data_IF_692504542420
#
_entry.id   IF_692504542420
#
_cell.length_a   1.000
_cell.length_b   1.000
_cell.length_c   1.000
_cell.angle_alpha   90.00
_cell.angle_beta   90.00
_cell.angle_gamma   90.00
#
_symmetry.space_group_name_H-M   'P 1'
#
loop_
_entity.id
_entity.type
_entity.pdbx_description
1 polymer ?
#
# COMPACT_ATOMS: atom_id res chain seq x y z
N UNK A 1 -12.16 -29.89 -31.98
CA UNK A 1 -13.02 -31.00 -32.14
C UNK A 1 -14.54 -30.41 -32.23
N UNK A 2 -15.64 -30.44 -32.98
CA UNK A 2 -16.33 -29.73 -33.59
C UNK A 2 -18.06 -30.40 -32.80
N UNK A 3 -18.71 -29.71 -31.88
CA UNK A 3 -19.99 -29.81 -31.16
C UNK A 3 -21.04 -29.94 -32.78
N UNK A 4 -20.61 -30.85 -33.00
CA UNK A 4 -22.14 -31.17 -34.19
C UNK A 4 -22.64 -32.39 -34.08
N UNK A 5 -23.11 -32.39 -33.03
CA UNK A 5 -24.48 -33.93 -32.99
C UNK A 5 -25.33 -33.65 -31.52
N UNK A 6 -26.02 -33.11 -31.90
CA UNK A 6 -27.08 -33.11 -31.19
C UNK A 6 -28.43 -32.43 -31.79
N UNK A 7 -28.74 -33.04 -32.53
CA UNK A 7 -30.65 -32.65 -33.35
C UNK A 7 -30.65 -34.33 -34.28
N UNK A 8 -31.68 -35.30 -33.52
CA UNK A 8 -31.85 -36.24 -34.56
C UNK A 8 -32.95 -37.30 -33.58
N UNK A 9 -33.37 -37.31 -33.23
CA UNK A 9 -34.66 -38.61 -33.49
C UNK A 9 -35.18 -39.92 -32.72
N UNK A 10 -36.48 -39.59 -32.17
CA UNK A 10 -36.88 -41.15 -32.10
C UNK A 10 -37.16 -41.69 -30.29
N UNK A 11 -37.89 -41.45 -29.82
CA UNK A 11 -38.22 -42.43 -29.57
C UNK A 11 -37.98 -43.29 -27.87
N UNK A 12 -38.69 -42.89 -26.50
CA UNK A 12 -39.12 -44.21 -25.69
C UNK A 12 -37.84 -44.05 -24.55
N UNK A 13 -37.71 -43.68 -23.42
CA UNK A 13 -37.49 -44.21 -21.98
C UNK A 13 -37.19 -42.88 -21.53
N UNK A 14 -38.09 -42.85 -20.44
CA UNK A 14 -37.98 -41.94 -19.44
C UNK A 14 -36.59 -42.38 -18.50
N UNK A 15 -35.56 -41.73 -19.04
CA UNK A 15 -34.14 -41.32 -18.24
C UNK A 15 -34.17 -39.87 -17.84
N UNK A 16 -33.96 -39.59 -16.75
CA UNK A 16 -33.73 -37.71 -16.01
C UNK A 16 -32.47 -37.64 -16.21
N UNK A 17 -32.72 -37.22 -17.42
CA UNK A 17 -31.68 -36.02 -18.32
C UNK A 17 -31.74 -34.96 -17.04
N UNK A 18 -30.59 -35.12 -15.69
CA UNK A 18 -30.41 -33.69 -15.10
C UNK A 18 -30.17 -32.40 -15.99
N UNK A 19 -31.43 -31.30 -16.34
CA UNK A 19 -31.62 -30.03 -17.40
C UNK A 19 -30.81 -28.83 -16.49
N UNK A 20 -29.11 -29.20 -16.60
CA UNK A 20 -28.26 -28.51 -16.25
C UNK A 20 -28.99 -26.71 -16.29
N UNK A 21 -29.80 -26.30 -15.22
CA UNK A 21 -29.97 -25.06 -15.49
C UNK A 21 -29.44 -23.72 -16.10
N UNK A 22 -29.67 -23.29 -16.73
CA UNK A 22 -29.01 -22.02 -17.28
C UNK A 22 -28.10 -20.96 -16.72
N UNK A 23 -28.89 -20.37 -15.27
CA UNK A 23 -28.49 -20.01 -14.28
C UNK A 23 -27.40 -20.21 -13.63
N UNK A 24 -26.92 -21.53 -14.00
CA UNK A 24 -25.90 -22.50 -12.80
C UNK A 24 -25.14 -22.38 -14.14
N UNK A 25 -25.36 -22.44 -14.99
CA UNK A 25 -23.98 -22.43 -16.34
C UNK A 25 -23.42 -21.05 -16.21
N UNK A 26 -24.48 -19.79 -15.94
CA UNK A 26 -23.75 -18.34 -15.64
C UNK A 26 -22.87 -18.24 -14.67
N UNK A 27 -23.49 -18.80 -13.44
CA UNK A 27 -22.52 -18.63 -12.17
C UNK A 27 -21.47 -19.33 -12.82
N UNK A 28 -20.81 -20.25 -13.73
CA UNK A 28 -19.63 -21.21 -13.87
C UNK A 28 -19.30 -20.53 -14.49
N UNK A 29 -19.77 -19.38 -15.32
CA UNK A 29 -19.27 -19.27 -16.39
C UNK A 29 -17.57 -18.06 -16.28
N UNK A 30 -16.58 -18.92 -16.86
CA UNK A 30 -15.37 -17.77 -16.80
C UNK A 30 -15.16 -17.54 -17.84
N UNK A 31 -15.98 -17.25 -18.99
CA UNK A 31 -15.23 -16.66 -20.12
C UNK A 31 -16.55 -15.59 -21.15
N UNK A 32 -15.86 -14.63 -21.24
CA UNK A 32 -17.53 -13.89 -22.02
C UNK A 32 -18.30 -14.26 -23.40
N UNK A 33 -16.95 -15.24 -23.71
CA UNK A 33 -17.62 -15.98 -25.01
C UNK A 33 -18.76 -16.96 -24.57
N UNK A 34 -18.73 -17.38 -23.36
CA UNK A 34 -19.44 -18.50 -23.22
C UNK A 34 -20.17 -17.73 -22.87
N UNK A 35 -20.67 -16.17 -21.92
CA UNK A 35 -21.70 -16.15 -21.49
C UNK A 35 -22.51 -15.53 -22.75
N UNK A 36 -21.98 -14.99 -23.41
CA UNK A 36 -23.09 -14.29 -24.35
C UNK A 36 -23.80 -15.79 -25.13
N UNK A 37 -23.17 -16.97 -25.39
CA UNK A 37 -23.75 -17.88 -25.49
C UNK A 37 -24.94 -18.55 -24.55
N UNK A 38 -24.77 -18.22 -23.25
CA UNK A 38 -25.66 -18.41 -22.43
C UNK A 38 -26.88 -17.49 -22.53
N UNK A 39 -26.47 -16.23 -22.67
CA UNK A 39 -27.60 -15.25 -22.77
C UNK A 39 -28.15 -15.46 -24.08
N UNK A 40 -27.90 -15.93 -24.99
CA UNK A 40 -28.56 -16.16 -26.70
C UNK A 40 -29.50 -16.69 -25.89
N UNK A 41 -29.08 -18.34 -25.54
CA UNK A 41 -30.36 -19.24 -25.05
C UNK A 41 -30.90 -18.65 -24.36
N UNK A 42 -30.35 -17.99 -23.36
CA UNK A 42 -31.50 -17.32 -22.49
C UNK A 42 -32.72 -16.43 -22.79
N UNK A 43 -32.34 -15.89 -24.56
CA UNK A 43 -33.14 -15.24 -24.74
C UNK A 43 -34.32 -15.37 -25.61
N UNK A 44 -33.89 -16.74 -26.29
CA UNK A 44 -34.28 -17.43 -27.20
C UNK A 44 -35.41 -18.67 -26.24
N UNK A 45 -35.36 -19.05 -25.20
CA UNK A 45 -35.87 -19.48 -24.76
C UNK A 45 -37.29 -18.62 -23.71
N UNK A 46 -36.87 -17.52 -23.80
CA UNK A 46 -37.95 -16.55 -23.20
C UNK A 46 -37.30 -16.54 -21.50
N UNK A 47 -36.33 -17.21 -21.16
CA UNK A 47 -36.24 -17.44 -19.82
C UNK A 47 -35.54 -15.65 -19.11
N UNK A 48 -35.50 -15.22 -19.48
CA UNK A 48 -35.19 -13.46 -18.93
C UNK A 48 -36.44 -12.68 -19.24
N UNK A 49 -37.25 -12.84 -20.01
CA UNK A 49 -38.35 -12.52 -19.48
C UNK A 49 -39.35 -12.83 -18.45
N UNK A 50 -39.38 -14.30 -18.37
CA UNK A 50 -40.10 -15.02 -17.17
C UNK A 50 -39.24 -15.13 -16.13
N UNK A 51 -38.16 -15.20 -15.60
CA UNK A 51 -37.48 -15.31 -14.92
C UNK A 51 -36.29 -14.51 -14.13
N UNK A 52 -37.17 -13.51 -13.10
CA UNK A 52 -36.01 -12.46 -12.77
C UNK A 52 -34.77 -13.21 -12.55
N UNK A 53 -34.98 -14.09 -11.74
CA UNK A 53 -33.75 -14.83 -10.96
C UNK A 53 -32.57 -15.37 -11.96
N UNK A 54 -33.29 -16.23 -12.85
CA UNK A 54 -32.20 -16.20 -14.12
C UNK A 54 -31.54 -15.23 -14.65
N UNK A 55 -32.10 -14.13 -15.04
CA UNK A 55 -31.43 -12.73 -15.28
C UNK A 55 -30.57 -12.06 -14.22
N UNK A 56 -30.85 -11.84 -12.85
CA UNK A 56 -29.85 -11.84 -12.13
C UNK A 56 -28.54 -12.41 -11.91
N UNK A 57 -28.39 -13.83 -12.08
CA UNK A 57 -27.50 -14.58 -11.96
C UNK A 57 -26.90 -14.17 -13.87
N UNK A 58 -27.41 -13.90 -14.41
CA UNK A 58 -27.17 -13.73 -15.91
C UNK A 58 -26.44 -12.01 -15.45
N UNK A 59 -26.87 -11.01 -15.21
CA UNK A 59 -26.26 -10.10 -14.72
C UNK A 59 -24.92 -10.58 -13.93
N UNK A 60 -25.14 -11.10 -12.65
CA UNK A 60 -24.07 -10.95 -11.88
C UNK A 60 -22.85 -11.44 -12.70
N UNK A 61 -23.11 -12.25 -13.37
CA UNK A 61 -21.74 -13.15 -14.44
C UNK A 61 -21.20 -11.96 -15.50
N UNK A 62 -21.83 -10.96 -15.66
CA UNK A 62 -21.56 -9.84 -16.58
C UNK A 62 -20.64 -9.10 -15.34
N UNK A 63 -21.46 -8.92 -14.37
CA UNK A 63 -20.72 -7.74 -13.92
C UNK A 63 -19.42 -8.44 -13.44
N UNK A 64 -18.97 -9.57 -13.25
CA UNK A 64 -17.55 -10.22 -13.07
C UNK A 64 -16.65 -10.21 -14.73
N UNK A 65 -17.11 -10.54 -15.58
CA UNK A 65 -16.57 -11.01 -16.67
C UNK A 65 -16.70 -9.82 -17.85
N UNK A 66 -17.17 -8.67 -17.84
CA UNK A 66 -17.43 -7.58 -18.61
C UNK A 66 -17.12 -6.13 -19.02
N UNK A 67 -17.26 -5.28 -19.22
CA UNK A 67 -16.99 -3.58 -18.66
C UNK A 67 -18.53 -3.62 -18.17
N UNK A 68 -18.78 -2.29 -17.14
CA UNK A 68 -19.91 -2.00 -16.75
C UNK A 68 -20.88 -1.22 -17.55
N UNK A 69 -20.28 -0.89 -18.67
CA UNK A 69 -21.28 -0.55 -19.78
C UNK A 69 -22.35 -1.75 -20.57
N UNK A 70 -21.49 -2.68 -20.25
CA UNK A 70 -22.33 -3.86 -20.79
C UNK A 70 -23.45 -4.60 -19.41
N UNK A 71 -23.23 -4.61 -18.53
CA UNK A 71 -23.87 -4.43 -17.30
C UNK A 71 -25.25 -3.24 -17.66
N UNK A 72 -24.76 -2.52 -17.60
CA UNK A 72 -26.14 -1.22 -17.97
C UNK A 72 -26.92 -1.51 -18.88
N UNK A 73 -26.46 -2.27 -19.91
CA UNK A 73 -27.12 -2.20 -21.38
C UNK A 73 -27.56 -3.89 -20.61
N UNK A 74 -27.26 -4.45 -20.53
CA UNK A 74 -28.50 -5.46 -19.87
C UNK A 74 -29.00 -5.25 -19.40
N UNK A 75 -29.28 -4.60 -18.15
CA UNK A 75 -30.17 -3.90 -17.45
C UNK A 75 -31.26 -2.97 -17.64
N UNK A 76 -30.98 -2.25 -18.68
CA UNK A 76 -31.56 -1.44 -19.37
C UNK A 76 -32.49 -2.43 -21.01
N UNK A 77 -32.34 -3.33 -20.78
CA UNK A 77 -32.97 -4.39 -21.94
C UNK A 77 -33.79 -5.07 -21.27
N UNK A 78 -34.28 -5.01 -20.08
CA UNK A 78 -35.18 -6.06 -19.29
C UNK A 78 -36.55 -5.47 -19.28
N UNK A 79 -37.28 -6.61 -19.78
CA UNK A 79 -38.80 -5.99 -20.00
C UNK A 79 -39.73 -5.44 -18.62
N UNK A 80 -38.84 -5.95 -17.77
CA UNK A 80 -39.57 -5.43 -16.45
C UNK A 80 -38.62 -4.66 -15.48
N UNK A 81 -39.36 -4.33 -14.35
CA UNK A 81 -38.27 -3.10 -13.48
C UNK A 81 -37.23 -4.31 -13.01
N UNK A 82 -36.24 -3.71 -12.73
CA UNK A 82 -35.39 -4.22 -11.83
C UNK A 82 -35.00 -4.46 -10.88
N UNK A 83 -34.80 -5.96 -9.77
CA UNK A 83 -34.95 -5.83 -8.13
C UNK A 83 -33.76 -5.66 -7.82
N UNK A 84 -33.89 -5.23 -6.52
CA UNK A 84 -32.78 -4.29 -5.48
C UNK A 84 -31.27 -5.39 -5.48
N UNK A 85 -31.56 -6.40 -5.91
CA UNK A 85 -30.12 -7.18 -6.27
C UNK A 85 -29.50 -6.80 -7.72
N UNK A 86 -30.72 -6.97 -8.78
CA UNK A 86 -29.83 -5.95 -10.19
C UNK A 86 -29.10 -4.63 -10.06
N UNK A 87 -29.67 -4.23 -9.16
CA UNK A 87 -29.57 -2.73 -9.23
C UNK A 87 -28.09 -2.56 -8.15
N UNK A 88 -27.73 -3.41 -6.94
CA UNK A 88 -26.93 -3.46 -6.33
C UNK A 88 -25.75 -4.20 -7.03
N UNK A 89 -25.78 -5.33 -7.48
CA UNK A 89 -25.10 -5.74 -8.81
C UNK A 89 -24.33 -4.68 -9.79
N UNK A 90 -25.33 -3.88 -9.89
CA UNK A 90 -24.88 -2.98 -11.22
C UNK A 90 -23.85 -1.77 -10.57
N UNK A 91 -24.27 -1.58 -9.65
CA UNK A 91 -23.48 -0.63 -8.04
C UNK A 91 -22.27 -0.99 -7.97
N UNK A 92 -22.01 -2.44 -7.54
CA UNK A 92 -21.05 -2.77 -7.71
C UNK A 92 -19.70 -3.40 -9.09
N UNK A 93 -20.56 -3.64 -9.90
CA UNK A 93 -19.91 -2.91 -11.06
C UNK A 93 -18.83 -1.70 -11.11
N UNK A 94 -20.12 -1.16 -11.08
CA UNK A 94 -20.05 0.51 -11.51
C UNK A 94 -18.45 1.16 -10.77
N UNK A 95 -19.03 0.90 -9.16
CA UNK A 95 -18.01 0.84 -8.21
C UNK A 95 -16.37 0.33 -7.87
N UNK A 96 -16.60 -0.52 -8.65
CA UNK A 96 -15.68 -1.16 -9.27
C UNK A 96 -14.24 -1.04 -10.56
N UNK A 97 -14.94 0.45 -10.86
CA UNK A 97 -14.45 0.51 -12.40
C UNK A 97 -13.15 1.41 -12.57
N UNK A 98 -12.62 1.76 -13.53
CA UNK A 98 -11.48 2.97 -13.64
C UNK A 98 -12.77 4.17 -12.98
N UNK A 99 -13.39 4.71 -13.58
CA UNK A 99 -14.18 5.43 -13.46
C UNK A 99 -15.79 5.71 -12.03
N UNK A 100 -15.44 5.56 -10.98
CA UNK A 100 -16.08 5.27 -9.75
C UNK A 100 -17.36 6.48 -9.46
N UNK A 101 -16.98 7.50 -10.20
CA UNK A 101 -17.99 8.84 -10.06
C UNK A 101 -19.54 7.92 -11.09
N UNK A 102 -19.59 7.22 -11.78
CA UNK A 102 -20.30 6.55 -12.68
C UNK A 102 -21.10 5.64 -11.78
N UNK A 103 -20.72 5.27 -10.48
CA UNK A 103 -21.36 4.50 -9.43
C UNK A 103 -22.68 5.47 -8.49
N UNK A 104 -22.07 6.55 -8.80
CA UNK A 104 -22.62 8.10 -7.63
C UNK A 104 -23.81 8.44 -9.09
N UNK A 105 -23.45 9.00 -9.94
CA UNK A 105 -24.38 9.02 -11.10
C UNK A 105 -25.52 8.27 -11.30
N UNK A 106 -25.51 6.61 -11.49
CA UNK A 106 -26.26 6.11 -11.71
C UNK A 106 -27.04 5.82 -10.31
N UNK A 107 -27.00 5.59 -8.85
CA UNK A 107 -27.41 5.78 -7.88
C UNK A 107 -28.34 7.12 -7.60
N UNK A 108 -27.82 8.44 -8.27
CA UNK A 108 -28.89 9.55 -8.12
C UNK A 108 -29.95 9.26 -9.04
N UNK A 109 -29.53 8.87 -9.84
CA UNK A 109 -30.53 8.27 -11.45
C UNK A 109 -31.76 7.92 -10.62
N UNK A 110 -31.16 6.79 -9.84
CA UNK A 110 -32.04 5.49 -9.41
C UNK A 110 -32.94 6.12 -8.32
N UNK A 111 -32.24 7.42 -7.47
CA UNK A 111 -33.35 7.72 -6.75
C UNK A 111 -34.67 8.86 -7.06
N UNK A 112 -33.85 9.32 -8.07
CA UNK A 112 -34.99 10.12 -9.22
C UNK A 112 -35.82 9.98 -10.08
N UNK A 113 -35.84 8.37 -10.57
CA UNK A 113 -36.70 7.85 -11.48
C UNK A 113 -37.60 6.73 -10.89
N UNK A 114 -36.94 6.17 -10.13
CA UNK A 114 -37.73 4.95 -9.26
C UNK A 114 -38.64 5.96 -8.22
N UNK A 115 -39.60 5.96 -7.75
CA UNK A 115 -40.44 6.36 -6.69
C UNK A 115 -40.07 5.78 -5.42
N UNK A 116 -39.47 4.66 -5.71
CA UNK A 116 -39.81 3.49 -4.52
C UNK A 116 -38.63 2.53 -4.10
N UNK A 117 -37.44 3.19 -4.78
CA UNK A 117 -36.10 2.94 -4.75
C UNK A 117 -35.42 2.95 -3.48
N UNK A 118 -35.44 2.16 -2.59
CA UNK A 118 -34.97 2.33 -1.15
C UNK A 118 -33.40 1.95 -0.58
N UNK A 119 -32.49 2.48 -0.65
CA UNK A 119 -30.82 1.81 -0.63
C UNK A 119 -31.00 1.18 0.88
N UNK A 120 -30.14 0.01 0.61
CA UNK A 120 -30.56 -0.54 2.13
C UNK A 120 -28.88 -0.62 2.14
N UNK A 121 -28.62 -1.46 3.64
CA UNK A 121 -27.49 -2.28 3.98
C UNK A 121 -26.05 -2.94 3.12
N UNK A 122 -26.99 -3.17 1.80
CA UNK A 122 -26.17 -3.82 0.21
C UNK A 122 -25.98 -2.57 -0.88
N UNK A 123 -26.44 -1.58 -0.12
CA UNK A 123 -26.35 -0.71 -1.12
C UNK A 123 -25.16 0.11 -0.82
N UNK A 124 -25.18 1.08 0.14
CA UNK A 124 -23.81 1.80 0.66
C UNK A 124 -22.91 0.95 0.74
N UNK A 125 -22.15 -0.11 1.06
CA UNK A 125 -21.10 -0.53 0.72
C UNK A 125 -19.90 -0.14 -0.56
N UNK A 126 -20.97 -0.53 -1.47
CA UNK A 126 -20.32 0.20 -3.15
C UNK A 126 -20.94 1.43 -3.16
N UNK A 127 -21.32 2.64 -2.36
CA UNK A 127 -21.35 3.68 -2.75
C UNK A 127 -19.77 4.44 -2.05
N UNK A 128 -19.83 3.52 -0.80
CA UNK A 128 -18.63 3.68 0.01
C UNK A 128 -17.50 3.34 -0.28
N UNK A 129 -17.25 2.26 -1.29
CA UNK A 129 -16.41 2.05 -2.00
C UNK A 129 -15.57 2.60 -3.09
N UNK A 130 -17.10 3.41 -3.87
CA UNK A 130 -16.82 4.31 -4.82
C UNK A 130 -16.19 5.68 -4.40
N UNK A 131 -17.01 6.35 -3.24
CA UNK A 131 -16.91 7.61 -2.66
C UNK A 131 -15.50 7.54 -2.20
N UNK A 132 -14.41 5.83 -1.75
CA UNK A 132 -12.96 6.29 -0.99
C UNK A 132 -12.34 6.91 -2.41
N UNK A 133 -12.75 6.77 -3.22
CA UNK A 133 -11.99 7.44 -4.62
C UNK A 133 -11.90 8.37 -4.92
N UNK A 134 -13.31 9.10 -4.56
CA UNK A 134 -13.64 10.94 -5.02
C UNK A 134 -13.06 11.13 -4.14
N UNK A 135 -13.25 12.42 -4.33
CA UNK A 135 -13.12 13.85 -3.45
C UNK A 135 -13.68 13.96 -1.88
N UNK A 136 -13.35 13.79 -0.64
CA UNK A 136 -13.92 13.51 0.63
C UNK A 136 -15.43 14.15 0.74
N UNK A 137 -15.23 15.73 0.38
CA UNK A 137 -16.75 15.81 0.52
C UNK A 137 -18.10 14.40 -0.10
N UNK A 138 -17.72 13.98 -1.35
CA UNK A 138 -18.86 12.72 -0.94
C UNK A 138 -18.71 12.13 -0.52
N UNK A 139 -17.83 11.35 0.32
CA UNK A 139 -17.94 10.66 1.32
C UNK A 139 -18.67 10.93 2.67
N UNK A 140 -18.47 12.10 2.80
CA UNK A 140 -19.46 12.86 3.94
C UNK A 140 -20.69 12.95 3.69
N UNK A 141 -21.00 13.27 2.34
CA UNK A 141 -23.02 13.21 1.77
C UNK A 141 -23.21 11.59 1.78
N UNK A 142 -22.35 10.32 1.57
CA UNK A 142 -22.91 9.08 1.43
C UNK A 142 -23.10 8.95 3.34
N UNK A 143 -21.93 8.98 3.98
CA UNK A 143 -22.44 9.24 5.75
C UNK A 143 -23.51 9.74 6.38
N UNK A 144 -23.83 11.25 5.73
CA UNK A 144 -25.29 11.92 5.84
C UNK A 144 -26.30 11.07 5.57
N UNK A 145 -26.34 10.01 4.52
CA UNK A 145 -27.05 9.51 4.04
C UNK A 145 -27.30 8.27 4.64
N UNK A 146 -26.17 7.31 5.06
CA UNK A 146 -26.34 6.24 5.98
C UNK A 146 -27.12 6.47 7.13
N UNK A 147 -26.75 7.81 8.12
CA UNK A 147 -27.53 8.14 9.38
C UNK A 147 -28.90 8.64 8.85
N UNK A 148 -29.32 9.28 7.48
CA UNK A 148 -30.70 9.36 7.45
C UNK A 148 -31.45 8.50 7.42
N UNK A 149 -31.36 6.89 6.89
CA UNK A 149 -31.47 5.60 6.69
C UNK A 149 -31.21 4.77 7.51
N UNK A 150 -31.02 5.21 8.97
CA UNK A 150 -30.91 4.38 10.00
C UNK A 150 -29.81 3.13 9.82
N UNK A 151 -28.66 3.23 9.38
CA UNK A 151 -27.74 2.49 9.13
C UNK A 151 -26.25 2.50 9.53
N UNK A 152 -26.19 3.45 10.33
CA UNK A 152 -24.83 3.45 10.89
C UNK A 152 -24.39 2.77 12.03
N UNK A 153 -25.14 2.00 12.78
CA UNK A 153 -25.18 0.46 13.31
C UNK A 153 -24.98 -0.31 12.07
N UNK A 154 -24.61 -0.55 11.16
CA UNK A 154 -24.80 -1.76 10.61
C UNK A 154 -23.37 -2.50 10.33
N UNK A 155 -23.00 -3.15 10.73
CA UNK A 155 -21.45 -3.86 10.41
C UNK A 155 -21.09 -3.54 8.73
N UNK A 156 -21.46 -4.04 8.14
CA UNK A 156 -21.19 -4.04 6.79
C UNK A 156 -20.96 -2.48 6.07
N UNK A 157 -21.99 -1.62 6.43
CA UNK A 157 -21.77 0.14 6.14
C UNK A 157 -20.76 0.44 7.07
N UNK A 158 -20.69 0.12 8.32
CA UNK A 158 -19.63 0.97 9.08
C UNK A 158 -18.32 0.21 8.65
N UNK A 159 -18.41 -0.49 8.31
CA UNK A 159 -16.97 -1.43 8.07
C UNK A 159 -16.34 -0.49 6.29
N UNK A 160 -17.54 0.00 5.59
CA UNK A 160 -17.90 0.61 4.10
C UNK A 160 -16.90 2.36 4.81
N UNK A 161 -17.51 2.59 5.95
CA UNK A 161 -17.22 4.00 6.46
C UNK A 161 -16.18 4.49 6.81
N UNK A 162 -15.51 3.15 7.81
CA UNK A 162 -14.35 3.59 8.14
C UNK A 162 -13.55 3.24 7.17
N UNK A 163 -13.58 2.26 6.30
CA UNK A 163 -12.54 2.14 5.10
C UNK A 163 -12.33 3.45 4.53
N UNK A 164 -13.63 4.22 3.87
CA UNK A 164 -13.70 5.29 3.26
C UNK A 164 -12.65 6.89 4.18
N UNK A 165 -13.03 6.61 4.81
CA UNK A 165 -12.38 7.74 5.73
C UNK A 165 -11.07 7.46 6.28
N UNK A 166 -10.53 6.03 6.37
CA UNK A 166 -9.16 5.70 6.32
C UNK A 166 -8.08 5.98 5.16
N UNK A 167 -9.07 5.69 3.90
CA UNK A 167 -8.65 6.10 2.63
C UNK A 167 -7.99 7.97 2.09
N UNK A 168 -8.82 8.40 2.92
CA UNK A 168 -9.20 10.14 2.93
C UNK A 168 -7.97 10.73 4.03
N UNK A 169 -7.70 10.02 4.78
CA UNK A 169 -6.81 10.28 5.96
C UNK A 169 -7.57 11.23 7.22
N UNK A 170 -8.54 10.74 6.69
CA UNK A 170 -9.24 11.14 8.49
C UNK A 170 -9.93 9.94 9.37
N UNK A 171 -8.33 9.17 10.15
CA UNK A 171 -8.65 8.52 10.69
C UNK A 171 -9.07 8.48 12.00
N UNK A 172 -9.27 9.79 12.38
CA UNK A 172 -9.73 10.24 13.89
C UNK A 172 -11.45 10.15 13.54
N UNK A 173 -11.89 10.26 12.58
CA UNK A 173 -13.48 10.35 12.19
C UNK A 173 -13.84 8.71 11.82
N UNK A 174 -12.82 8.13 10.60
CA UNK A 174 -12.79 6.38 11.28
C UNK A 174 -13.07 5.42 12.52
N UNK A 175 -12.30 6.09 13.27
CA UNK A 175 -12.13 5.38 14.87
C UNK A 175 -13.77 6.06 15.29
N UNK A 176 -13.97 6.94 15.30
CA UNK A 176 -15.29 6.85 15.84
C UNK A 176 -16.60 6.51 15.28
N UNK A 177 -16.53 6.27 13.72
CA UNK A 177 -17.41 5.44 13.39
C UNK A 177 -17.86 3.76 13.95
N UNK A 178 -15.98 3.37 14.20
CA UNK A 178 -15.67 2.41 14.89
C UNK A 178 -16.15 2.04 16.25
N UNK A 179 -15.78 3.28 17.04
CA UNK A 179 -16.54 3.06 18.31
C UNK A 179 -17.64 3.16 19.06
N UNK A 180 -18.45 3.65 17.91
CA UNK A 180 -20.03 4.10 17.97
C UNK A 180 -20.92 2.49 17.67
N UNK A 181 -19.79 1.08 17.13
CA UNK A 181 -20.78 0.23 16.76
C UNK A 181 -20.92 -0.27 18.37
N UNK A 182 -22.21 -0.93 17.96
CA UNK A 182 -22.50 -1.47 19.33
C UNK A 182 -21.91 -3.25 18.91
N UNK A 183 -22.14 -3.47 18.27
CA UNK A 183 -21.19 -4.77 17.68
C UNK A 183 -20.19 -5.03 16.45
N UNK A 184 -18.73 -5.13 17.21
CA UNK A 184 -17.61 -5.35 16.38
C UNK A 184 -17.19 -6.54 15.59
N UNK A 185 -16.95 -6.81 14.63
CA UNK A 185 -16.27 -8.20 13.70
C UNK A 185 -15.02 -8.19 13.44
N UNK A 186 -14.82 -9.34 13.40
CA UNK A 186 -13.00 -9.16 13.00
C UNK A 186 -12.73 -8.53 11.59
N UNK A 187 -14.23 -8.49 10.84
CA UNK A 187 -13.87 -7.42 9.06
C UNK A 187 -13.58 -6.23 9.49
N UNK A 188 -14.67 -5.59 10.69
CA UNK A 188 -14.05 -3.90 10.85
C UNK A 188 -12.57 -4.12 11.91
N UNK A 189 -12.23 -4.60 12.35
CA UNK A 189 -10.86 -5.02 12.94
C UNK A 189 -9.77 -4.74 12.35
N UNK A 190 -9.67 -5.53 11.21
CA UNK A 190 -8.84 -5.94 10.28
C UNK A 190 -9.23 -4.57 9.60
N UNK A 191 -9.95 -3.53 9.21
CA UNK A 191 -10.28 -2.76 8.41
C UNK A 191 -9.73 -1.47 9.13
N UNK A 192 -10.29 -1.09 10.46
CA UNK A 192 -9.47 -0.18 11.61
C UNK A 192 -7.62 -0.38 11.54
N UNK A 193 -7.04 -1.95 11.64
CA UNK A 193 -5.72 -2.47 11.87
C UNK A 193 -5.13 -1.64 10.56
N UNK A 194 -5.78 -2.14 9.20
CA UNK A 194 -5.09 -1.75 8.13
C UNK A 194 -5.28 -0.30 7.99
N UNK A 195 -6.16 0.57 8.40
CA UNK A 195 -6.31 1.67 7.93
C UNK A 195 -5.46 2.37 9.25
N UNK A 196 -5.44 2.19 10.38
CA UNK A 196 -4.15 3.00 11.38
C UNK A 196 -2.72 2.81 10.75
N UNK A 197 -2.31 1.55 9.94
CA UNK A 197 -1.19 1.30 9.35
C UNK A 197 -0.79 2.27 8.24
N UNK A 198 -1.57 2.69 7.46
CA UNK A 198 -1.31 3.12 6.05
C UNK A 198 -1.93 4.56 6.24
N UNK A 199 -2.00 4.83 6.97
CA UNK A 199 -1.74 6.71 7.75
C UNK A 199 -0.69 6.63 9.02
N UNK A 200 0.38 6.03 9.09
CA UNK A 200 1.07 5.89 9.87
C UNK A 200 1.42 5.60 11.28
N UNK A 201 -0.10 5.52 11.48
CA UNK A 201 -0.84 5.88 13.03
C UNK A 201 -0.40 4.01 13.27
N UNK A 202 0.91 3.90 14.06
CA UNK A 202 1.80 2.13 13.65
C UNK A 202 1.08 1.89 15.28
N UNK A 203 1.36 2.73 16.44
CA UNK A 203 1.23 2.85 17.70
C UNK A 203 -0.55 2.31 17.90
N UNK A 204 -1.19 2.78 17.19
CA UNK A 204 -2.94 2.63 17.14
C UNK A 204 -3.12 1.38 16.63
N UNK A 205 -2.43 0.96 15.45
CA UNK A 205 -2.59 -0.06 14.97
C UNK A 205 -2.27 -1.33 15.75
N UNK A 206 -1.34 -1.45 16.32
CA UNK A 206 -0.89 -2.46 17.55
C UNK A 206 -1.76 -2.37 18.50
N UNK A 207 -2.52 -0.84 19.09
CA UNK A 207 -3.47 -1.03 20.04
C UNK A 207 -4.96 -1.74 19.71
N UNK A 208 -5.09 -1.39 18.55
CA UNK A 208 -6.76 -1.85 17.91
C UNK A 208 -6.37 -3.16 17.54
N UNK A 209 -5.14 -4.12 17.48
CA UNK A 209 -5.05 -5.35 17.22
C UNK A 209 -4.80 -5.98 18.59
N UNK A 210 -4.89 -5.64 20.05
CA UNK A 210 -4.49 -6.09 20.86
C UNK A 210 -6.21 -5.97 21.73
N UNK A 211 -6.99 -4.35 21.28
CA UNK A 211 -8.25 -4.75 21.56
C UNK A 211 -9.07 -6.02 21.10
N UNK A 212 -8.66 -5.93 19.83
CA UNK A 212 -9.05 -7.35 19.00
C UNK A 212 -8.94 -8.62 19.81
N UNK A 213 -7.78 -9.37 20.04
CA UNK A 213 -7.34 -10.08 20.41
C UNK A 213 -8.03 -10.26 21.93
N UNK A 214 -8.14 -9.17 23.08
CA UNK A 214 -9.03 -8.81 24.33
C UNK A 214 -10.56 -9.05 23.93
N UNK A 215 -11.35 -9.10 23.22
CA UNK A 215 -12.49 -9.34 22.94
C UNK A 215 -12.36 -10.39 22.12
N UNK A 216 -11.15 -11.50 22.18
CA UNK A 216 -11.60 -12.93 22.04
C UNK A 216 -11.63 -13.02 20.13
N UNK A 217 -11.75 -12.05 19.42
CA UNK A 217 -11.18 -12.49 18.08
C UNK A 217 -9.85 -13.20 17.33
N UNK A 218 -10.22 -14.14 16.23
CA UNK A 218 -9.30 -14.63 16.15
C UNK A 218 -8.71 -13.73 14.75
N UNK A 219 -7.49 -13.23 14.76
CA UNK A 219 -6.88 -12.95 13.66
C UNK A 219 -6.86 -13.34 12.40
N UNK A 220 -7.00 -13.01 11.08
CA UNK A 220 -6.66 -13.83 9.64
C UNK A 220 -5.72 -12.94 9.02
N UNK A 221 -4.97 -13.78 7.90
CA UNK A 221 -4.16 -13.00 7.71
C UNK A 221 -3.52 -11.87 7.07
N UNK A 222 -4.48 -11.15 6.55
CA UNK A 222 -4.92 -9.55 6.54
C UNK A 222 -4.16 -8.82 7.46
N UNK A 223 -4.75 -9.14 8.91
CA UNK A 223 -4.64 -8.00 10.23
C UNK A 223 -3.23 -8.41 10.43
N UNK A 224 -3.22 -9.42 10.46
CA UNK A 224 -1.72 -9.85 10.67
C UNK A 224 -0.75 -9.39 9.85
N UNK A 225 -0.79 -9.39 8.86
CA UNK A 225 0.34 -8.61 7.74
C UNK A 225 0.00 -7.69 8.06
N UNK A 226 -1.14 -6.89 9.03
CA UNK A 226 -0.91 -5.70 8.62
C UNK A 226 0.02 -5.02 10.08
N UNK A 227 -1.09 -5.77 10.74
CA UNK A 227 0.25 -5.25 11.95
C UNK A 227 1.81 -5.63 12.26
N UNK A 228 2.24 -6.78 11.43
CA UNK A 228 3.73 -6.62 10.96
C UNK A 228 4.28 -5.27 10.34
N UNK A 229 3.12 -5.38 9.50
CA UNK A 229 3.98 -3.75 8.75
C UNK A 229 3.89 -2.52 9.15
N UNK A 230 3.13 -2.71 10.48
CA UNK A 230 3.19 -1.35 11.58
C UNK A 230 4.33 -1.43 12.30
N UNK A 231 4.49 -2.53 13.23
CA UNK A 231 5.48 -3.14 13.70
C UNK A 231 6.71 -2.81 13.10
N UNK A 232 6.90 -3.26 11.76
CA UNK A 232 7.89 -3.07 11.06
C UNK A 232 8.55 -1.42 10.78
N UNK A 233 7.42 -0.76 10.75
CA UNK A 233 7.94 0.95 10.82
C UNK A 233 7.72 1.33 12.45
N UNK A 234 7.13 1.12 13.44
CA UNK A 234 7.56 1.70 14.73
C UNK A 234 8.60 2.14 15.06
N UNK A 235 8.68 3.67 16.13
CA UNK A 235 9.83 3.35 16.68
C UNK A 235 10.16 2.96 18.02
N UNK A 236 9.27 2.39 18.16
CA UNK A 236 9.46 1.20 20.13
C UNK A 236 8.23 0.73 19.68
N UNK A 237 8.32 -0.58 20.54
CA UNK A 237 7.50 -1.58 20.83
C UNK A 237 7.20 -2.84 20.03
N UNK A 238 7.65 -2.27 18.99
CA UNK A 238 7.46 -2.94 17.72
C UNK A 238 7.73 -4.26 17.01
N UNK A 239 9.06 -4.91 17.73
CA UNK A 239 9.51 -6.59 17.88
C UNK A 239 8.91 -7.04 19.19
N UNK A 240 8.26 -6.30 20.31
CA UNK A 240 7.67 -7.39 21.19
C UNK A 240 6.08 -7.74 21.03
N UNK A 241 5.80 -6.74 19.59
CA UNK A 241 4.29 -7.28 19.47
C UNK A 241 4.72 -8.07 18.09
N UNK A 242 5.38 -7.82 17.25
CA UNK A 242 5.79 -8.23 16.46
C UNK A 242 6.06 -10.38 16.70
N UNK A 243 6.84 -10.41 17.63
CA UNK A 243 7.42 -11.79 17.93
C UNK A 243 5.91 -12.30 18.72
N UNK A 244 4.83 -11.54 19.10
CA UNK A 244 3.81 -12.11 19.50
C UNK A 244 2.79 -12.64 18.45
N UNK A 245 2.87 -12.07 17.82
CA UNK A 245 2.26 -12.23 15.97
C UNK A 245 2.84 -13.69 15.78
N UNK A 246 4.27 -13.84 15.88
CA UNK A 246 5.05 -14.63 15.43
C UNK A 246 4.05 -16.09 16.03
N UNK A 247 4.37 -15.86 17.52
CA UNK A 247 3.71 -17.05 18.10
C UNK A 247 2.50 -17.43 17.75
N UNK A 248 1.78 -16.35 17.53
CA UNK A 248 0.49 -16.58 17.70
C UNK A 248 -0.59 -17.58 15.92
N UNK A 249 0.94 -16.94 14.85
CA UNK A 249 1.27 -17.93 13.95
C UNK A 249 1.64 -19.26 13.76
N UNK A 250 2.33 -19.75 14.75
CA UNK A 250 3.37 -20.82 15.27
C UNK A 250 2.32 -21.81 15.72
N UNK A 251 1.57 -21.26 16.99
CA UNK A 251 0.39 -21.70 17.58
C UNK A 251 -0.92 -22.14 16.99
N UNK A 252 -1.19 -21.48 15.15
CA UNK A 252 -1.68 -22.00 14.67
C UNK A 252 -1.83 -22.61 13.56
N UNK A 253 -0.26 -23.08 13.18
CA UNK A 253 0.12 -23.77 12.29
C UNK A 253 0.31 -23.21 10.77
N UNK A 254 0.32 -21.43 10.63
CA UNK A 254 0.48 -20.85 9.83
C UNK A 254 1.93 -20.25 9.50
N UNK A 255 2.84 -21.15 10.48
CA UNK A 255 4.16 -21.01 10.25
C UNK A 255 4.86 -21.72 9.13
N UNK A 256 4.13 -23.28 9.07
CA UNK A 256 4.97 -24.01 8.09
C UNK A 256 3.55 -24.71 7.36
N UNK A 257 4.03 -24.45 6.03
CA UNK A 257 4.47 -23.52 5.30
C UNK A 257 4.27 -21.74 5.25
N UNK A 258 4.55 -20.91 5.68
CA UNK A 258 4.14 -19.36 6.13
C UNK A 258 3.92 -19.01 4.53
N UNK A 259 2.61 -18.58 3.95
CA UNK A 259 2.67 -17.61 3.06
C UNK A 259 3.46 -17.18 2.71
N UNK A 260 3.92 -16.48 1.55
CA UNK A 260 4.93 -15.72 1.21
C UNK A 260 4.32 -14.22 2.01
N UNK A 261 3.27 -14.10 1.78
CA UNK A 261 2.80 -12.67 2.09
C UNK A 261 3.18 -12.45 3.79
N UNK A 262 2.77 -13.20 4.70
CA UNK A 262 3.13 -13.29 6.47
C UNK A 262 4.91 -13.41 6.24
N UNK A 263 5.72 -14.31 5.41
CA UNK A 263 6.75 -14.67 5.85
C UNK A 263 7.23 -13.34 5.47
N UNK A 264 6.88 -13.06 4.04
CA UNK A 264 8.06 -11.49 3.70
C UNK A 264 7.75 -10.58 5.26
N UNK A 265 6.53 -10.37 5.36
CA UNK A 265 6.08 -9.29 6.46
C UNK A 265 6.88 -9.65 7.93
N UNK A 266 6.99 -11.42 8.48
CA UNK A 266 7.64 -11.08 9.62
C UNK A 266 9.10 -10.75 8.99
N UNK A 267 9.83 -11.35 7.78
CA UNK A 267 11.43 -11.21 7.76
C UNK A 267 11.75 -9.71 7.83
N UNK A 268 10.62 -8.64 7.08
CA UNK A 268 10.47 -7.56 7.34
C UNK A 268 10.42 -6.37 8.39
N UNK A 269 9.72 -7.20 9.18
CA UNK A 269 9.49 -6.75 10.45
C UNK A 269 10.78 -7.15 11.42
N UNK A 270 11.38 -8.06 11.44
CA UNK A 270 11.87 -8.62 12.18
C UNK A 270 13.87 -7.82 11.99
N UNK A 271 13.69 -7.81 10.58
CA UNK A 271 14.72 -6.97 10.17
C UNK A 271 15.05 -5.33 10.53
N UNK A 272 14.05 -4.87 9.96
CA UNK A 272 13.40 -3.51 10.78
C UNK A 272 13.87 -2.64 11.96
N UNK A 273 13.29 -3.91 12.88
CA UNK A 273 14.06 -3.81 14.48
C UNK A 273 15.11 -4.04 14.63
N UNK A 274 16.21 -4.57 13.65
CA UNK A 274 17.28 -5.19 13.89
C UNK A 274 17.35 -6.69 14.50
N UNK A 275 15.97 -7.04 14.88
CA UNK A 275 16.39 -8.75 15.11
C UNK A 275 16.61 -9.74 13.74
N UNK A 276 18.27 -9.75 13.61
CA UNK A 276 18.90 -9.64 12.15
C UNK A 276 18.77 -11.61 12.34
N UNK A 277 19.11 -11.90 13.45
CA UNK A 277 19.24 -13.80 13.48
C UNK A 277 17.76 -13.82 13.36
N UNK A 278 16.90 -13.57 14.05
CA UNK A 278 15.30 -14.41 13.48
C UNK A 278 14.96 -13.77 12.14
N UNK A 279 15.12 -12.57 11.63
CA UNK A 279 14.99 -12.31 10.13
C UNK A 279 15.82 -13.46 9.36
N UNK A 280 16.88 -14.32 8.86
CA UNK A 280 16.83 -14.85 8.87
C UNK A 280 17.15 -16.64 9.06
N UNK A 281 16.40 -16.75 10.01
CA UNK A 281 15.79 -17.71 10.43
C UNK A 281 14.75 -18.18 9.37
N UNK A 282 13.88 -16.99 9.76
CA UNK A 282 12.56 -16.86 8.99
C UNK A 282 12.49 -17.09 7.72
N UNK A 283 13.75 -16.44 7.12
CA UNK A 283 13.68 -17.05 5.71
C UNK A 283 14.43 -17.42 5.39
N UNK A 284 15.07 -18.08 6.02
CA UNK A 284 15.74 -19.61 5.84
C UNK A 284 14.16 -20.80 5.32
N UNK A 285 13.72 -21.34 6.71
CA UNK A 285 12.44 -21.44 6.95
C UNK A 285 10.83 -20.80 5.94
N UNK A 286 11.33 -20.42 4.93
CA UNK A 286 10.52 -20.45 3.61
C UNK A 286 10.65 -21.05 2.70
N UNK A 287 9.62 -21.80 1.97
CA UNK A 287 9.86 -22.44 1.06
C UNK A 287 9.92 -21.80 -0.18
N UNK A 288 9.04 -20.53 -0.73
CA UNK A 288 9.15 -19.73 -1.66
C UNK A 288 9.48 -18.16 -1.49
N UNK A 289 10.28 -17.50 -1.88
CA UNK A 289 10.81 -15.87 -1.78
C UNK A 289 11.27 -15.34 -2.89
N UNK A 290 9.78 -14.71 -2.62
CA UNK A 290 9.67 -13.55 -3.82
C UNK A 290 10.83 -12.27 -3.93
N UNK A 291 10.72 -11.66 -4.76
CA UNK A 291 11.60 -10.05 -4.44
C UNK A 291 11.71 -9.49 -3.87
N UNK A 292 10.69 -9.33 -3.35
CA UNK A 292 10.26 -8.16 -2.05
C UNK A 292 11.07 -9.33 -0.64
N UNK A 293 10.96 -10.73 -0.34
CA UNK A 293 11.29 -11.16 0.45
C UNK A 293 13.21 -11.16 0.63
N UNK A 294 13.56 -11.15 -0.15
CA UNK A 294 15.04 -10.70 -0.59
C UNK A 294 15.24 -9.31 -0.43
N UNK A 295 14.27 -8.27 -0.65
CA UNK A 295 14.59 -6.96 -0.38
C UNK A 295 14.66 -6.69 1.37
N UNK A 296 13.70 -7.40 1.74
CA UNK A 296 13.57 -7.00 3.11
C UNK A 296 14.68 -7.07 3.76
N UNK A 297 14.92 -8.73 3.78
CA UNK A 297 16.23 -8.79 4.03
C UNK A 297 17.85 -8.27 3.99
N UNK A 298 17.85 -7.78 2.37
CA UNK A 298 19.11 -7.43 1.54
C UNK A 298 19.08 -5.58 2.71
N UNK A 299 18.37 -5.34 2.61
CA UNK A 299 17.90 -3.59 3.19
C UNK A 299 17.80 -3.51 4.79
N UNK A 300 17.32 -4.48 5.08
CA UNK A 300 17.81 -5.21 6.87
C UNK A 300 18.99 -5.06 7.39
N UNK A 301 19.56 -5.94 6.28
CA UNK A 301 21.29 -6.69 6.59
C UNK A 301 22.00 -4.78 6.42
N UNK A 302 21.45 -4.05 5.05
CA UNK A 302 22.59 -3.40 4.87
C UNK A 302 21.90 -2.10 6.41
N UNK A 303 20.77 -1.98 6.39
CA UNK A 303 20.75 -0.58 7.11
C UNK A 303 21.45 -0.95 8.82
N UNK A 304 21.49 -2.24 9.36
CA UNK A 304 22.25 -2.41 11.20
C UNK A 304 23.64 -2.49 10.78
N UNK A 305 24.55 -2.27 9.30
CA UNK A 305 25.65 -2.70 8.99
C UNK A 305 26.20 -3.75 8.58
N UNK A 306 25.04 -4.90 8.63
CA UNK A 306 25.77 -6.28 8.18
C UNK A 306 25.91 -6.18 6.80
N UNK A 307 27.00 -5.37 6.01
CA UNK A 307 26.98 -4.93 4.54
C UNK A 307 27.37 -6.61 3.66
N UNK A 308 28.18 -6.84 4.57
CA UNK A 308 28.64 -8.45 3.45
C UNK A 308 28.04 -9.16 4.01
N UNK A 309 27.04 -9.58 4.56
CA UNK A 309 25.80 -10.32 4.76
C UNK A 309 24.96 -9.79 3.57
N UNK A 310 24.31 -8.56 3.77
CA UNK A 310 23.40 -8.27 2.47
C UNK A 310 24.13 -8.06 1.67
N UNK A 311 25.09 -8.43 0.97
CA UNK A 311 26.15 -8.60 -0.30
C UNK A 311 26.15 -9.83 -0.92
N UNK A 312 26.39 -10.76 0.00
CA UNK A 312 25.90 -12.07 0.23
C UNK A 312 24.62 -12.80 -0.16
N UNK A 313 23.68 -12.38 0.43
CA UNK A 313 22.17 -12.58 0.04
C UNK A 313 22.05 -12.21 -1.48
N UNK A 314 22.34 -10.43 -1.96
CA UNK A 314 22.15 -9.68 -2.92
C UNK A 314 23.10 -11.07 -4.29
N UNK A 315 24.20 -11.59 -3.87
CA UNK A 315 24.85 -12.88 -4.91
C UNK A 315 23.62 -14.23 -5.02
N UNK A 316 23.54 -14.78 -3.80
CA UNK A 316 22.34 -15.80 -3.44
C UNK A 316 20.92 -15.37 -4.50
N UNK A 317 20.72 -14.33 -4.40
CA UNK A 317 19.17 -13.82 -4.70
C UNK A 317 19.30 -14.32 -6.34
N UNK A 318 20.78 -13.94 -7.05
CA UNK A 318 21.26 -14.15 -8.66
C UNK A 318 21.36 -14.87 -9.16
N UNK A 319 21.61 -15.92 -8.17
CA UNK A 319 21.87 -17.37 -7.97
C UNK A 319 20.59 -18.18 -7.91
N UNK A 320 20.29 -17.89 -7.19
CA UNK A 320 18.22 -18.89 -7.21
C UNK A 320 17.76 -18.07 -8.55
N UNK A 321 18.11 -17.26 -9.59
CA UNK A 321 17.37 -16.62 -10.99
C UNK A 321 16.15 -15.71 -9.63
N UNK A 322 16.41 -15.18 -8.88
CA UNK A 322 15.25 -14.07 -8.58
C UNK A 322 15.69 -12.78 -9.58
N UNK A 323 15.00 -11.84 -10.13
CA UNK A 323 15.45 -10.42 -10.49
C UNK A 323 15.52 -9.60 -9.48
N UNK A 324 16.77 -9.05 -9.50
CA UNK A 324 16.36 -7.89 -8.79
C UNK A 324 15.64 -6.57 -9.50
N UNK A 325 15.55 -5.68 -8.56
CA UNK A 325 14.51 -4.93 -8.67
C UNK A 325 14.98 -3.17 -8.00
N UNK A 326 14.60 -1.98 -8.75
CA UNK A 326 15.37 -1.05 -7.96
C UNK A 326 15.33 -0.48 -6.75
N UNK A 327 14.09 -1.51 -5.82
CA UNK A 327 14.60 -1.36 -4.15
C UNK A 327 15.84 -2.16 -4.02
N UNK A 328 16.15 -3.39 -4.63
CA UNK A 328 17.17 -4.41 -4.16
C UNK A 328 18.50 -3.46 -4.37
N UNK A 329 18.71 -2.88 -5.63
CA UNK A 329 19.69 -1.93 -5.85
C UNK A 329 20.00 -1.06 -4.68
N UNK A 330 18.99 -0.27 -4.63
CA UNK A 330 18.96 0.65 -3.03
C UNK A 330 19.53 -0.13 -2.29
N UNK A 331 19.39 -1.10 -1.94
CA UNK A 331 19.93 -2.15 -0.78
C UNK A 331 21.36 -2.54 -0.48
N UNK A 332 21.45 -2.86 -2.20
CA UNK A 332 22.55 -2.94 -1.92
C UNK A 332 24.03 -1.80 -2.15
N UNK A 333 23.26 -0.86 -2.74
CA UNK A 333 23.78 0.47 -2.80
C UNK A 333 23.99 0.59 -1.15
N UNK A 334 23.26 0.94 -0.47
CA UNK A 334 23.14 1.03 1.18
C UNK A 334 24.85 -0.07 1.41
N UNK A 335 24.41 -1.17 1.17
CA UNK A 335 25.67 -2.63 1.54
C UNK A 335 26.65 -1.43 1.36
N UNK A 336 27.14 -1.04 0.12
CA UNK A 336 28.33 -1.03 -0.19
C UNK A 336 28.53 0.67 0.33
N UNK A 337 27.82 1.52 0.90
CA UNK A 337 28.10 3.02 1.74
C UNK A 337 28.56 2.47 3.06
N UNK A 338 27.93 1.50 3.50
CA UNK A 338 28.17 0.87 4.85
C UNK A 338 29.46 0.36 4.70
N UNK A 339 30.01 -0.38 4.53
CA UNK A 339 31.17 -0.93 3.73
C UNK A 339 32.63 -0.43 3.28
N UNK A 340 32.18 0.76 2.69
CA UNK A 340 33.28 1.39 1.89
C UNK A 340 33.85 0.74 0.87
N UNK A 341 32.69 0.24 0.12
CA UNK A 341 33.55 -0.55 -1.29
C UNK A 341 32.78 0.39 -2.25
N UNK A 342 33.66 1.15 -2.73
CA UNK A 342 33.21 2.59 -4.17
C UNK A 342 33.41 2.19 -5.08
N UNK A 343 34.18 1.26 -5.36
CA UNK A 343 34.57 0.63 -6.73
C UNK A 343 33.38 -0.54 -7.21
N UNK A 344 33.09 -1.20 -6.14
CA UNK A 344 32.02 -2.05 -6.36
C UNK A 344 30.58 -1.32 -6.62
N UNK A 345 30.50 -0.01 -5.90
CA UNK A 345 29.53 0.82 -6.04
C UNK A 345 29.27 1.44 -6.96
N UNK A 346 30.05 1.88 -8.22
CA UNK A 346 30.01 2.67 -9.19
C UNK A 346 29.74 1.36 -9.96
N UNK A 347 30.35 0.32 -10.16
CA UNK A 347 29.74 -0.97 -11.37
C UNK A 347 28.76 -1.32 -11.02
N UNK A 348 28.19 -1.63 -9.82
CA UNK A 348 26.95 -1.77 -9.60
C UNK A 348 25.89 -0.63 -10.14
N UNK A 349 26.54 0.40 -9.60
CA UNK A 349 25.17 1.73 -10.61
C UNK A 349 25.18 1.98 -11.82
N UNK A 350 26.57 1.76 -12.57
CA UNK A 350 26.61 1.88 -14.05
C UNK A 350 25.66 0.76 -14.61
N UNK A 351 25.66 -0.93 -14.02
CA UNK A 351 24.99 -1.68 -14.51
C UNK A 351 23.83 -1.99 -14.06
N UNK A 352 23.00 -1.01 -13.75
CA UNK A 352 21.70 -0.70 -13.39
C UNK A 352 20.65 -0.68 -14.47
N UNK A 353 21.20 -0.34 -15.49
CA UNK A 353 20.28 0.12 -16.70
C UNK A 353 20.16 -1.87 -17.44
N UNK A 354 21.39 -2.91 -17.63
CA UNK A 354 21.52 -4.32 -17.69
C UNK A 354 20.02 -4.90 -16.66
N UNK A 355 19.85 -4.60 -15.91
CA UNK A 355 18.69 -4.84 -14.96
C UNK A 355 17.29 -3.92 -15.35
N UNK A 356 17.30 -3.39 -16.20
CA UNK A 356 16.14 -2.84 -16.85
C UNK A 356 15.50 -1.66 -15.68
N UNK A 357 16.50 -1.33 -14.68
CA UNK A 357 16.50 -0.43 -13.81
C UNK A 357 17.13 1.04 -14.08
N UNK A 358 16.23 2.02 -14.29
CA UNK A 358 16.51 3.70 -13.84
C UNK A 358 17.08 3.84 -12.79
N UNK A 359 18.03 4.62 -12.20
CA UNK A 359 18.37 4.99 -11.44
C UNK A 359 17.42 6.25 -10.93
N UNK A 360 16.65 6.47 -9.78
CA UNK A 360 16.28 6.67 -9.09
C UNK A 360 17.09 8.00 -7.83
N UNK A 361 16.42 8.65 -7.30
CA UNK A 361 17.23 9.79 -6.24
C UNK A 361 17.42 9.07 -4.77
N UNK A 362 17.06 7.81 -5.18
CA UNK A 362 17.30 7.21 -3.63
C UNK A 362 18.51 6.31 -3.95
N UNK A 363 19.30 5.77 -5.25
CA UNK A 363 20.12 5.61 -5.78
C UNK A 363 20.97 6.45 -5.72
N UNK A 364 20.99 7.58 -6.50
CA UNK A 364 22.00 8.81 -6.53
C UNK A 364 21.96 9.12 -4.99
N UNK A 365 21.36 8.78 -3.94
CA UNK A 365 21.63 9.14 -2.73
C UNK A 365 22.73 8.62 -1.92
N UNK A 366 22.59 7.02 -1.95
CA UNK A 366 23.49 6.30 -1.74
C UNK A 366 24.71 6.43 -2.40
N UNK A 367 24.89 6.58 -3.56
CA UNK A 367 26.45 6.90 -4.06
C UNK A 367 26.80 8.50 -3.80
N UNK A 368 25.94 9.36 -3.58
CA UNK A 368 26.56 10.74 -3.13
C UNK A 368 27.24 10.78 -1.47
N UNK A 369 25.95 9.57 -0.85
CA UNK A 369 26.74 9.81 0.60
C UNK A 369 27.83 9.07 0.97
N UNK A 370 27.90 7.34 -0.02
CA UNK A 370 29.44 6.90 -0.48
C UNK A 370 30.61 8.06 -0.76
N UNK A 371 29.99 8.76 -1.79
CA UNK A 371 31.16 9.67 -2.47
C UNK A 371 32.03 10.88 -1.15
N UNK A 372 30.75 10.89 -0.62
CA UNK A 372 31.02 11.79 0.25
C UNK A 372 31.88 11.50 1.35
N UNK A 373 31.63 10.11 1.99
CA UNK A 373 32.39 9.47 3.45
C UNK A 373 33.86 9.15 2.37
N UNK A 374 34.24 8.97 1.24
CA UNK A 374 35.44 8.91 0.56
C UNK A 374 36.47 9.90 0.54
N UNK A 375 35.44 11.22 0.69
CA UNK A 375 35.79 12.35 0.49
C UNK A 375 36.24 13.03 -0.94
N UNK A 376 35.64 12.38 -2.03
CA UNK A 376 35.55 13.04 -3.36
C UNK A 376 34.23 13.93 -3.50
N UNK A 377 34.44 14.50 -2.85
CA UNK A 377 33.36 16.00 -2.57
C UNK A 377 32.68 16.50 -4.18
N UNK A 378 33.46 16.88 -4.95
CA UNK A 378 34.00 17.48 -6.01
C UNK A 378 32.73 16.23 -7.20
N UNK A 379 33.27 15.32 -6.98
CA UNK A 379 32.99 14.18 -7.66
C UNK A 379 31.52 13.61 -7.45
N UNK A 380 30.54 13.87 -6.04
CA UNK A 380 29.56 14.25 -5.61
C UNK A 380 28.57 14.79 -5.76
N UNK A 381 29.15 16.19 -6.38
CA UNK A 381 28.85 17.33 -6.53
C UNK A 381 28.16 17.19 -8.36
N UNK A 382 29.12 16.44 -8.83
CA UNK A 382 28.87 16.37 -10.53
C UNK A 382 28.03 15.52 -10.64
N UNK A 383 27.64 14.43 -9.59
CA UNK A 383 26.83 13.54 -9.95
C UNK A 383 25.45 13.95 -9.60
N UNK A 384 25.34 15.08 -8.45
CA UNK A 384 23.94 15.38 -8.43
C UNK A 384 23.46 16.39 -9.36
N UNK A 385 24.69 17.07 -10.24
CA UNK A 385 24.61 18.14 -11.79
C UNK A 385 24.03 17.13 -12.24
N UNK A 386 24.42 16.13 -12.80
CA UNK A 386 23.99 15.07 -13.95
C UNK A 386 22.89 14.34 -13.93
N UNK A 387 22.47 13.93 -12.56
CA UNK A 387 21.27 13.05 -12.39
C UNK A 387 19.97 12.86 -13.54
N UNK A 388 19.56 12.08 -13.63
CA UNK A 388 18.56 11.78 -14.56
C UNK A 388 17.39 12.23 -14.12
N UNK A 389 17.37 12.48 -12.91
CA UNK A 389 15.94 12.90 -12.44
C UNK A 389 16.03 14.27 -10.83
N UNK A 390 15.38 15.04 -10.89
CA UNK A 390 15.12 15.89 -10.38
C UNK A 390 15.82 15.96 -9.04
N UNK A 391 17.08 16.43 -8.68
CA UNK A 391 17.71 16.44 -7.31
C UNK A 391 16.61 17.21 -6.10
N UNK A 392 16.68 16.93 -4.80
CA UNK A 392 16.03 17.33 -4.05
C UNK A 392 16.65 18.07 -2.44
N UNK A 393 16.13 18.83 -1.36
CA UNK A 393 17.16 19.56 -0.39
C UNK A 393 17.60 17.95 0.25
N UNK A 394 17.58 16.94 0.28
CA UNK A 394 17.48 15.87 1.03
C UNK A 394 19.27 15.35 0.61
N UNK A 395 19.15 15.06 -1.02
CA UNK A 395 20.63 14.83 -1.65
C UNK A 395 21.80 15.87 -1.41
N UNK A 396 21.39 17.12 -1.54
CA UNK A 396 22.39 18.17 -1.26
C UNK A 396 22.42 18.28 0.07
N UNK A 397 21.92 18.17 0.78
CA UNK A 397 21.74 17.77 1.99
C UNK A 397 22.69 16.96 2.49
N UNK A 398 22.98 15.55 2.22
CA UNK A 398 24.11 14.42 2.31
C UNK A 398 24.75 14.96 1.81
N UNK A 399 25.39 15.78 0.92
CA UNK A 399 26.61 16.38 0.32
C UNK A 399 26.84 17.16 1.56
N UNK A 400 26.34 18.06 1.68
CA UNK A 400 26.60 19.49 2.55
C UNK A 400 27.39 18.62 4.32
N UNK A 401 26.25 17.75 4.53
CA UNK A 401 26.91 16.43 6.00
C UNK A 401 28.07 16.07 5.66
N UNK A 402 28.57 15.78 4.49
CA UNK A 402 30.13 15.31 3.94
C UNK A 402 30.73 16.76 4.02
N UNK A 403 30.46 17.92 3.37
CA UNK A 403 31.62 18.79 3.37
C UNK A 403 31.77 18.83 4.95
N UNK A 404 31.33 19.12 5.69
CA UNK A 404 31.38 19.29 6.84
C UNK A 404 32.71 18.83 7.98
N UNK A 405 32.37 16.98 7.10
CA UNK A 405 32.95 16.10 8.16
C UNK A 405 34.43 16.27 6.98
N UNK A 406 34.51 16.40 5.76
CA UNK A 406 36.41 17.04 5.31
C UNK A 406 36.58 18.46 5.58
N UNK A 407 35.85 19.46 5.85
CA UNK A 407 36.42 20.55 5.65
C UNK A 407 36.25 21.42 4.27
N UNK A 408 35.49 20.84 3.36
CA UNK A 408 35.40 21.46 2.23
C UNK A 408 34.05 22.63 2.48
N UNK A 409 34.90 24.16 2.13
CA UNK A 409 33.98 24.94 2.20
C UNK A 409 33.26 25.50 0.80
N UNK A 410 34.28 25.56 -0.33
CA UNK A 410 33.72 25.37 -1.48
C UNK A 410 32.94 24.73 -1.57
N UNK A 411 32.53 23.45 -1.48
CA UNK A 411 31.20 22.48 -2.22
C UNK A 411 30.30 22.95 -1.21
N UNK A 412 30.69 23.35 0.26
CA UNK A 412 28.95 23.58 1.45
C UNK A 412 28.30 24.75 0.36
N UNK A 413 29.13 25.61 0.65
CA UNK A 413 28.72 27.22 -0.31
C UNK A 413 28.00 27.05 -1.17
N UNK A 414 28.00 26.29 -2.51
CA UNK A 414 27.38 25.74 -3.79
C UNK A 414 26.42 24.49 -3.41
N UNK A 415 26.13 24.34 -2.43
CA UNK A 415 25.58 22.88 -1.84
C UNK A 415 24.39 23.79 -0.87
N UNK A 416 24.87 24.60 0.03
CA UNK A 416 23.78 25.71 0.63
C UNK A 416 22.73 27.01 -0.57
N UNK A 417 23.34 27.08 -1.64
CA UNK A 417 23.25 28.14 -3.04
C UNK A 417 21.78 27.05 -3.38
N UNK A 418 22.53 25.96 -3.74
CA UNK A 418 21.18 25.19 -4.38
C UNK A 418 20.00 24.35 -3.16
N UNK A 419 20.84 23.83 -2.10
CA UNK A 419 19.24 24.31 -1.72
C UNK A 419 18.22 25.32 -1.02
N UNK A 420 19.01 26.08 -1.05
CA UNK A 420 18.12 27.69 -0.89
C UNK A 420 17.52 28.27 -2.06
N UNK A 421 17.45 27.97 -3.30
CA UNK A 421 17.15 27.64 -4.77
C UNK A 421 15.51 26.71 -4.55
N UNK A 422 16.05 25.60 -3.95
CA UNK A 422 15.11 24.05 -3.95
C UNK A 422 13.94 24.76 -2.79
N UNK A 423 14.43 25.55 -1.75
CA UNK A 423 13.53 25.45 -0.47
C UNK A 423 14.00 26.90 0.01
N UNK A 424 13.50 28.52 -0.11
CA UNK A 424 13.94 29.32 0.33
C UNK A 424 13.77 29.77 1.57
N UNK A 425 13.21 28.74 2.63
CA UNK A 425 12.93 28.72 3.91
C UNK A 425 13.27 27.85 4.83
N UNK A 426 14.40 27.85 4.10
CA UNK A 426 15.28 26.10 4.58
C UNK A 426 16.24 26.74 5.35
N UNK A 427 15.69 27.69 6.82
CA UNK A 427 16.98 28.34 6.93
C UNK A 427 18.09 27.23 7.83
N UNK A 428 17.62 26.01 8.33
CA UNK A 428 18.50 25.45 8.89
C UNK A 428 20.22 25.20 8.33
N UNK A 429 20.05 25.21 6.52
CA UNK A 429 21.24 25.79 5.72
C UNK A 429 22.55 25.78 6.62
N UNK A 430 22.12 27.57 7.00
CA UNK A 430 22.75 28.32 7.40
C UNK A 430 23.19 28.16 8.72
N UNK A 431 22.62 27.34 9.32
CA UNK A 431 23.69 27.09 10.37
C UNK A 431 24.34 25.76 10.91
N UNK A 432 24.36 24.64 9.56
CA UNK A 432 25.44 23.91 9.21
C UNK A 432 26.51 24.41 8.28
N UNK A 433 26.20 25.46 7.51
CA UNK A 433 27.54 26.51 7.08
C UNK A 433 28.18 27.51 7.77
N UNK A 434 27.61 27.75 8.90
CA UNK A 434 28.09 28.59 10.12
C UNK A 434 28.98 27.65 10.97
N UNK A 435 28.37 26.35 10.93
CA UNK A 435 29.84 25.35 11.73
C UNK A 435 30.88 24.82 10.80
N UNK A 436 30.75 24.74 9.60
CA UNK A 436 31.08 24.74 9.10
C UNK A 436 32.54 25.88 8.41
N UNK A 437 32.01 26.92 8.46
CA UNK A 437 32.51 28.19 8.78
C UNK A 437 33.84 28.33 10.05
N UNK A 438 32.96 27.72 11.56
CA UNK A 438 33.65 28.31 12.63
C UNK A 438 34.93 27.13 12.47
N UNK A 439 34.70 25.38 12.04
CA UNK A 439 35.48 24.59 12.45
C UNK A 439 36.95 25.29 11.69
N UNK A 440 36.19 25.74 10.93
CA UNK A 440 38.03 25.95 9.50
C UNK A 440 38.35 27.55 10.14
N UNK A 441 37.78 27.99 11.29
CA UNK A 441 38.38 29.40 11.60
C UNK A 441 38.30 30.54 10.97
N UNK A 442 37.04 30.80 10.44
CA UNK A 442 37.18 31.68 9.27
C UNK A 442 35.40 32.42 10.68
N UNK A 443 36.02 33.14 10.99
CA UNK A 443 35.09 33.57 12.11
C UNK A 443 34.41 35.06 11.32
N UNK A 444 34.85 35.65 10.62
CA UNK A 444 34.60 36.78 9.76
C UNK A 444 32.88 36.24 8.70
N UNK A 445 33.18 35.03 8.49
CA UNK A 445 32.16 34.91 7.21
C UNK A 445 30.96 33.78 8.71
N UNK A 446 31.27 33.58 9.54
CA UNK A 446 30.60 33.36 11.07
C UNK A 446 29.41 34.34 10.99
N UNK A 447 30.33 35.42 11.44
CA UNK A 447 29.21 37.01 11.71
C UNK A 447 28.61 37.34 10.79
N UNK A 448 29.10 37.65 9.52
CA UNK A 448 28.38 37.80 8.14
C UNK A 448 26.78 36.81 8.27
N UNK A 449 27.62 35.39 8.22
CA UNK A 449 25.99 34.75 7.99
C UNK A 449 24.84 34.81 9.47
N UNK A 450 25.43 35.11 10.40
CA UNK A 450 24.08 35.33 11.55
C UNK A 450 23.64 36.84 11.45
N UNK A 451 24.35 37.63 10.63
CA UNK A 451 23.61 38.87 10.73
C UNK A 451 22.59 38.63 9.76
N UNK A 452 22.52 37.65 8.27
CA UNK A 452 22.12 37.18 7.84
C UNK A 452 20.45 36.29 8.10
N UNK A 453 20.68 35.72 9.28
CA UNK A 453 20.19 34.75 9.92
C UNK A 453 19.39 35.80 10.64
N UNK A 454 19.91 37.12 11.80
CA UNK A 454 19.22 37.92 12.63
C UNK A 454 18.40 38.34 11.65
N UNK A 455 18.52 38.96 10.44
CA UNK A 455 17.96 40.16 9.11
C UNK A 455 16.70 39.40 9.19
N UNK A 456 16.92 37.93 8.89
CA UNK A 456 15.48 37.19 8.54
C UNK A 456 14.78 36.80 9.18
N UNK A 457 14.96 37.38 10.91
CA UNK A 457 14.08 37.21 11.85
C UNK A 457 13.62 35.71 12.12
N UNK A 458 14.92 35.09 12.01
CA UNK A 458 15.39 33.37 12.63
C UNK A 458 15.15 33.15 13.56
N UNK A 459 14.09 32.88 13.91
CA UNK A 459 13.24 32.54 15.72
C UNK A 459 14.10 30.62 15.54
N UNK A 460 15.35 30.45 16.07
CA UNK A 460 16.05 29.23 16.71
C UNK A 460 14.84 28.34 17.39
N UNK A 461 14.34 27.10 16.69
CA UNK A 461 13.35 26.58 17.19
C UNK A 461 14.69 25.54 18.05
N UNK A 462 14.52 25.08 19.84
CA UNK A 462 14.97 25.00 20.36
C UNK A 462 14.99 22.94 20.17
N UNK A 463 16.20 22.34 19.24
CA UNK A 463 16.10 21.14 19.69
C UNK A 463 15.36 20.35 20.56
N UNK A 464 14.73 19.77 20.47
CA UNK A 464 14.19 18.98 21.80
C UNK A 464 14.43 17.43 21.59
N UNK A 465 15.66 17.03 22.17
CA UNK A 465 16.24 15.92 22.73
C UNK A 465 15.36 15.57 24.11
N UNK A 466 14.25 14.36 23.72
CA UNK A 466 13.79 13.96 25.14
C UNK A 466 14.72 12.31 25.45
N UNK A 467 15.36 12.77 26.44
CA UNK A 467 15.65 11.82 27.15
C UNK A 467 14.81 10.92 27.79
N UNK A 468 14.61 9.54 27.25
CA UNK A 468 13.80 8.81 28.39
C UNK A 468 14.51 8.38 29.23
N UNK A 469 13.79 8.89 30.58
CA UNK A 469 14.25 8.34 31.36
C UNK A 469 13.23 7.18 31.87
N UNK A 470 14.44 5.89 32.36
CA UNK A 470 13.49 4.92 33.07
C UNK A 470 13.72 5.36 34.06
N UNK A 471 12.33 6.03 35.01
CA UNK A 471 12.03 5.80 36.28
C UNK A 471 11.77 3.57 36.64
N UNK A 472 12.50 3.42 37.57
CA UNK A 472 12.54 2.28 38.13
C UNK A 472 11.50 2.64 39.14
N UNK A 473 10.79 2.07 39.43
CA UNK A 473 9.56 2.33 40.52
C UNK A 473 8.48 1.35 40.36
#
# INVERSE_FOLDING_TARGET
MPATHLLGGGGGAAGVRGHVSLSLLADRCSTLRGLTLIHAAMLVSGRIADDAFAASRLLDAYASLSPPAAVLRFLSSLPYAPNSFMLNTSLRALASSPDPASALAFFSHLRHSAGSYSPGRHTFPFLLKASARLPLPVSKQIHALVVKHGLNCDTYVANGLVRAYSVAGLIGVARKVFDELPLRSVVVYTTMVSGYAQNGRYQDAMGAFDEMLNEGFEPGAVVLASVLSACARSKSGGLVIGRRVHDIMERRGMAAPVGVILGTALVDMYAKNGAIEEAVTVFKGMPERHTATWNALISGLAHHGHGKDALAMFQQMRREGVPPNATTLVGVLSAYCHTGLLDEARRVFTSMEDFGVTPSIQHYGCMVDLLGRSGLLPEAEEMIREMTCKADTMIWGALLTACKGHGDIDVAERAVQEMLKLDPNNHGVYVVLSNIYADAGRWQDVDRLRKVMKGARLSKIPGSSAVGGCDDG
#
